data_IF_449957262404
#
_entry.id   IF_449957262404
#
_cell.length_a   1.000
_cell.length_b   1.000
_cell.length_c   1.000
_cell.angle_alpha   90.00
_cell.angle_beta   90.00
_cell.angle_gamma   90.00
#
_symmetry.space_group_name_H-M   'P 1'
#
loop_
_entity.id
_entity.type
_entity.pdbx_description
1 polymer ?
#
# COMPACT_ATOMS: atom_id res chain seq x y z
N UNK A 1 -50.93 3.13 1.28
CA UNK A 1 -49.96 2.48 0.94
C UNK A 1 -48.63 3.38 1.59
N UNK A 2 -47.88 2.93 2.65
CA UNK A 2 -46.86 3.24 3.05
C UNK A 2 -46.45 2.34 4.02
N UNK A 3 -45.27 2.16 2.66
CA UNK A 3 -44.21 0.67 3.28
C UNK A 3 -42.64 1.57 3.27
N UNK A 4 -42.34 2.07 4.65
CA UNK A 4 -41.36 2.30 5.26
C UNK A 4 -39.77 1.09 4.94
N UNK A 5 -38.82 1.94 4.38
CA UNK A 5 -37.80 1.16 3.99
C UNK A 5 -37.05 0.34 4.89
N UNK A 6 -37.06 -1.14 5.00
CA UNK A 6 -36.33 -1.74 5.52
C UNK A 6 -35.29 -1.46 6.64
N UNK A 7 -34.98 -1.70 7.51
CA UNK A 7 -33.63 -1.24 8.85
C UNK A 7 -32.68 -2.21 8.39
N UNK A 8 -32.83 -3.22 7.37
CA UNK A 8 -31.45 -3.94 7.03
C UNK A 8 -30.56 -3.59 6.36
N UNK A 9 -30.37 -2.58 5.84
CA UNK A 9 -29.15 -1.84 5.12
C UNK A 9 -28.75 -1.17 6.31
N UNK A 10 -29.05 -0.61 7.46
CA UNK A 10 -28.36 0.25 8.12
C UNK A 10 -27.41 -0.73 9.45
N UNK A 11 -28.47 -2.04 9.52
CA UNK A 11 -27.52 -3.05 10.33
C UNK A 11 -26.51 -3.18 9.00
N UNK A 12 -26.27 -3.43 8.23
CA UNK A 12 -24.97 -4.01 7.33
C UNK A 12 -24.08 -3.27 7.30
N UNK A 13 -24.15 -1.72 7.26
CA UNK A 13 -23.22 -0.85 7.21
C UNK A 13 -22.87 -0.85 9.09
N UNK A 14 -23.82 -0.91 9.56
CA UNK A 14 -23.23 -0.85 11.13
C UNK A 14 -22.42 -1.94 12.05
N UNK A 15 -22.79 -3.12 10.96
CA UNK A 15 -21.42 -4.24 11.16
C UNK A 15 -20.00 -4.19 10.19
N UNK A 16 -20.71 -3.87 9.05
CA UNK A 16 -19.28 -3.31 8.36
C UNK A 16 -18.42 -2.08 8.99
N UNK A 17 -18.93 -1.08 9.56
CA UNK A 17 -18.53 -0.27 10.28
C UNK A 17 -17.55 -0.87 11.64
N UNK A 18 -18.50 -1.54 12.31
CA UNK A 18 -18.32 -2.51 13.76
C UNK A 18 -17.46 -3.70 13.14
N UNK A 19 -17.13 -4.15 12.39
CA UNK A 19 -15.63 -4.93 11.51
C UNK A 19 -14.61 -4.06 11.20
N UNK A 20 -14.74 -2.93 10.60
CA UNK A 20 -13.45 -2.11 10.45
C UNK A 20 -13.05 -0.97 12.07
N UNK A 21 -13.74 -1.30 12.95
CA UNK A 21 -13.47 -0.75 13.98
C UNK A 21 -13.69 -1.53 15.21
N UNK A 22 -14.48 -2.70 14.95
CA UNK A 22 -13.95 -3.62 16.31
C UNK A 22 -13.32 -5.01 16.43
N UNK A 23 -12.84 -5.54 15.43
CA UNK A 23 -11.10 -6.10 15.32
C UNK A 23 -10.05 -6.33 15.91
N UNK A 24 -9.87 -5.40 17.07
CA UNK A 24 -8.93 -5.02 17.94
C UNK A 24 -9.22 -5.94 19.48
N UNK A 25 -10.20 -6.16 20.04
CA UNK A 25 -10.17 -6.79 20.88
C UNK A 25 -10.31 -8.85 20.61
N UNK A 26 -9.29 -9.20 20.40
CA UNK A 26 -8.77 -10.50 20.13
C UNK A 26 -7.66 -11.39 20.88
N UNK A 27 -6.52 -10.66 20.20
CA UNK A 27 -4.79 -11.20 20.55
C UNK A 27 -4.11 -9.90 20.83
N UNK A 28 -4.33 -9.39 22.39
CA UNK A 28 -3.13 -9.17 22.24
C UNK A 28 -2.70 -8.24 24.36
N UNK A 29 -3.12 -9.32 24.98
CA UNK A 29 -2.58 -8.80 26.12
C UNK A 29 -0.64 -9.15 26.01
N UNK A 30 0.44 -8.59 25.79
CA UNK A 30 1.42 -8.30 25.64
C UNK A 30 1.83 -8.37 23.72
N UNK A 31 1.76 -7.25 23.55
CA UNK A 31 3.08 -6.84 22.90
C UNK A 31 2.49 -5.17 21.89
N UNK A 32 3.01 -4.49 23.32
CA UNK A 32 3.29 -3.24 23.38
C UNK A 32 5.29 -2.94 22.25
N UNK A 33 4.82 -3.48 21.13
CA UNK A 33 6.33 -2.53 20.32
C UNK A 33 5.45 -2.68 18.82
N UNK A 34 5.03 -1.69 18.44
CA UNK A 34 5.22 -1.23 16.76
C UNK A 34 5.14 -2.25 15.91
N UNK A 35 3.68 -3.28 15.60
CA UNK A 35 3.46 -3.72 14.72
C UNK A 35 3.61 -3.16 12.95
N UNK A 36 4.44 -3.65 11.88
CA UNK A 36 4.02 -2.71 11.05
C UNK A 36 2.98 -2.95 10.91
N UNK A 37 1.90 -1.70 10.42
CA UNK A 37 0.73 -1.89 9.71
C UNK A 37 0.76 -2.81 8.53
N UNK A 38 0.25 -4.44 8.90
CA UNK A 38 0.24 -5.19 7.56
C UNK A 38 -0.59 -4.04 6.65
N UNK A 39 -0.42 -3.55 5.67
CA UNK A 39 -0.92 -3.19 4.87
C UNK A 39 -0.93 -3.99 3.55
N UNK A 40 -1.82 -4.58 3.39
CA UNK A 40 -2.29 -5.94 2.93
C UNK A 40 -2.09 -4.80 1.36
N UNK A 41 -1.10 -6.00 0.77
CA UNK A 41 -0.17 -4.96 -0.76
C UNK A 41 -1.42 -5.15 -1.77
N UNK A 42 -1.60 -4.40 -2.46
CA UNK A 42 -2.92 -4.53 -3.47
C UNK A 42 -2.32 -4.83 -4.64
N UNK A 43 -1.70 -6.77 -4.15
CA UNK A 43 -1.68 -7.33 -5.19
C UNK A 43 -3.09 -8.51 -5.33
N UNK A 44 -3.39 -8.45 -7.02
CA UNK A 44 -4.50 -9.14 -7.56
C UNK A 44 -4.52 -10.88 -6.71
N UNK A 45 -3.70 -11.41 -6.17
CA UNK A 45 -3.60 -12.73 -5.69
C UNK A 45 -4.17 -12.76 -3.70
N UNK A 46 -3.19 -11.26 -2.92
CA UNK A 46 -3.83 -10.77 -1.98
C UNK A 46 -5.46 -10.83 -2.18
N UNK A 47 -6.10 -9.83 -3.19
CA UNK A 47 -7.22 -10.25 -2.61
C UNK A 47 -7.62 -10.89 -3.58
N UNK A 48 -7.49 -11.89 -3.74
CA UNK A 48 -8.46 -13.18 -4.21
C UNK A 48 -8.03 -14.57 -3.00
N UNK A 49 -7.06 -14.47 -2.39
CA UNK A 49 -6.85 -15.14 -1.27
C UNK A 49 -7.67 -14.44 -0.20
N UNK A 50 -7.91 -13.07 0.27
CA UNK A 50 -9.04 -12.48 1.19
C UNK A 50 -10.36 -13.14 0.82
N UNK A 51 -10.39 -12.64 -0.59
CA UNK A 51 -12.05 -12.97 -1.24
C UNK A 51 -12.64 -14.68 -0.73
N UNK A 52 -11.63 -15.50 -0.91
CA UNK A 52 -11.81 -17.06 -0.81
C UNK A 52 -11.76 -17.12 0.78
N UNK A 53 -11.29 -16.94 1.80
CA UNK A 53 -10.74 -16.68 2.95
C UNK A 53 -12.38 -16.46 3.76
N UNK A 54 -12.79 -15.05 3.40
CA UNK A 54 -13.97 -14.72 3.94
C UNK A 54 -15.07 -15.07 3.22
N UNK A 55 -15.12 -15.71 2.39
CA UNK A 55 -16.10 -16.30 1.70
C UNK A 55 -17.21 -15.51 0.74
N UNK A 56 -16.46 -14.46 -0.12
CA UNK A 56 -16.93 -13.15 -0.15
C UNK A 56 -18.07 -13.73 -1.31
N UNK A 57 -19.22 -12.98 -1.23
CA UNK A 57 -20.25 -13.05 -2.49
C UNK A 57 -19.60 -11.62 -3.81
N UNK A 58 -20.17 -12.57 -5.22
CA UNK A 58 -19.94 -12.08 -5.96
C UNK A 58 -19.88 -10.21 -5.80
N UNK A 59 -20.98 -9.82 -4.81
CA UNK A 59 -20.91 -8.10 -4.74
C UNK A 59 -20.36 -8.06 -3.30
N UNK A 60 -20.10 -8.55 -2.99
CA UNK A 60 -19.32 -7.84 -1.53
C UNK A 60 -17.63 -7.71 -2.19
N UNK A 61 -17.48 -8.79 -3.01
CA UNK A 61 -15.94 -8.91 -3.31
C UNK A 61 -15.85 -7.18 -4.34
N UNK A 62 -16.66 -7.15 -5.69
CA UNK A 62 -17.03 -5.64 -6.44
C UNK A 62 -16.79 -4.89 -5.45
N UNK A 63 -17.66 -4.94 -4.40
CA UNK A 63 -17.19 -3.27 -3.16
C UNK A 63 -15.96 -3.33 -2.46
N UNK A 64 -15.26 -4.45 -2.18
CA UNK A 64 -13.89 -4.70 -1.80
C UNK A 64 -13.33 -4.23 -2.52
N UNK A 65 -13.01 -4.75 -3.82
CA UNK A 65 -12.10 -4.33 -4.83
C UNK A 65 -12.39 -3.00 -5.73
N UNK A 66 -13.13 -2.30 -5.21
CA UNK A 66 -13.60 -0.87 -5.58
C UNK A 66 -12.91 0.15 -4.57
N UNK A 67 -12.56 -0.57 -3.91
CA UNK A 67 -12.19 0.20 -2.18
C UNK A 67 -10.56 0.49 -2.48
N UNK A 68 -10.47 -1.00 -2.72
CA UNK A 68 -8.87 -1.15 -3.09
C UNK A 68 -8.33 -0.03 -4.17
N UNK A 69 -9.22 -0.13 -5.27
CA UNK A 69 -8.79 0.62 -6.51
C UNK A 69 -9.03 2.31 -6.19
N UNK A 70 -9.76 2.63 -5.47
CA UNK A 70 -10.01 3.80 -4.71
C UNK A 70 -8.59 4.50 -3.88
N UNK A 71 -8.42 4.08 -2.91
CA UNK A 71 -6.78 3.68 -2.03
C UNK A 71 -5.77 3.98 -2.98
N UNK A 72 -5.82 3.25 -3.47
CA UNK A 72 -4.56 3.05 -5.12
C UNK A 72 -4.71 4.25 -5.67
N UNK A 73 -5.51 4.84 -6.25
CA UNK A 73 -5.43 5.94 -7.00
C UNK A 73 -5.41 7.33 -6.05
N UNK A 74 -6.36 7.64 -4.55
CA UNK A 74 -5.27 8.10 -3.67
C UNK A 74 -4.06 8.10 -3.26
N UNK A 75 -3.65 7.57 -2.99
CA UNK A 75 -2.25 7.22 -3.12
C UNK A 75 -1.06 7.49 -3.94
N UNK A 76 -1.70 7.46 -5.15
CA UNK A 76 -0.83 7.80 -6.50
C UNK A 76 -0.97 9.49 -6.38
N UNK A 77 -2.21 9.90 -6.39
CA UNK A 77 -2.35 10.76 -6.45
C UNK A 77 -1.51 12.03 -5.00
N UNK A 78 -1.53 11.71 -3.78
CA UNK A 78 -0.53 11.78 -2.88
C UNK A 78 0.91 11.89 -3.21
N UNK A 79 1.24 10.54 -3.77
CA UNK A 79 2.71 10.38 -3.95
C UNK A 79 3.33 11.52 -5.43
N UNK A 80 2.38 11.87 -6.16
CA UNK A 80 2.61 12.48 -6.89
C UNK A 80 2.90 14.12 -6.61
N UNK A 81 2.33 14.44 -5.48
CA UNK A 81 2.55 15.93 -4.42
C UNK A 81 3.72 15.69 -4.17
N UNK A 82 4.07 14.43 -3.54
CA UNK A 82 5.13 14.22 -2.20
C UNK A 82 6.32 13.52 -3.03
N UNK A 83 6.50 13.02 -3.86
CA UNK A 83 7.31 12.49 -4.94
C UNK A 83 8.63 13.45 -5.10
N UNK A 84 8.46 14.33 -5.62
CA UNK A 84 9.17 15.80 -6.06
C UNK A 84 10.41 15.92 -5.04
N UNK A 85 9.52 16.21 -3.83
CA UNK A 85 10.27 16.85 -2.71
C UNK A 85 11.39 15.22 -1.89
N UNK A 86 10.41 13.96 -2.34
CA UNK A 86 11.45 13.12 -1.96
C UNK A 86 12.49 12.88 -2.33
N UNK A 87 12.49 13.01 -3.84
CA UNK A 87 13.50 12.93 -4.72
C UNK A 87 14.33 13.89 -4.64
N UNK A 88 13.94 15.01 -4.11
CA UNK A 88 15.29 16.08 -3.82
C UNK A 88 16.22 15.89 -2.44
N UNK A 89 15.35 15.23 -1.37
CA UNK A 89 15.89 14.86 -0.06
C UNK A 89 16.72 14.05 -0.61
N UNK A 90 16.35 12.44 -1.50
CA UNK A 90 17.34 11.73 -1.58
C UNK A 90 18.79 12.33 -2.54
N UNK A 91 18.48 13.23 -3.35
CA UNK A 91 19.88 13.33 -4.43
C UNK A 91 20.66 14.36 -3.49
N UNK A 92 20.19 15.17 -2.35
CA UNK A 92 20.64 16.04 -1.33
C UNK A 92 21.51 14.92 -0.43
N UNK A 93 20.67 13.59 0.13
CA UNK A 93 21.93 12.79 0.69
C UNK A 93 22.72 12.21 0.01
N UNK A 94 22.71 11.95 -1.03
CA UNK A 94 23.63 11.20 -2.32
C UNK A 94 24.92 12.08 -2.09
N UNK A 95 25.04 13.21 -2.17
CA UNK A 95 25.64 14.37 -2.37
C UNK A 95 26.43 14.38 -1.16
N UNK A 96 25.57 14.36 0.34
CA UNK A 96 26.13 14.33 1.19
C UNK A 96 27.05 12.84 1.07
N UNK A 97 26.58 11.73 1.48
CA UNK A 97 27.05 10.39 1.22
C UNK A 97 28.27 10.69 0.48
N UNK A 98 28.53 10.99 -0.17
CA UNK A 98 29.53 10.65 -1.38
C UNK A 98 30.72 12.19 -1.22
N UNK A 99 30.61 12.86 0.08
CA UNK A 99 31.67 13.68 0.40
C UNK A 99 32.73 13.13 1.28
N UNK A 100 32.37 12.38 1.94
CA UNK A 100 33.92 12.02 2.80
C UNK A 100 34.16 10.47 2.30
N UNK A 101 33.62 10.42 1.00
CA UNK A 101 34.65 9.24 0.33
C UNK A 101 35.86 9.59 -1.14
N UNK A 102 36.83 8.66 -1.02
CA UNK A 102 37.97 8.32 -1.93
C UNK A 102 37.08 8.22 -2.98
N UNK A 103 38.10 8.63 -4.07
CA UNK A 103 37.67 8.17 -5.67
C UNK A 103 37.25 6.61 -5.87
N UNK A 104 37.81 5.68 -5.61
CA UNK A 104 37.35 4.55 -5.62
C UNK A 104 35.84 3.94 -4.58
N UNK A 105 35.78 4.48 -3.87
CA UNK A 105 34.71 4.45 -3.06
C UNK A 105 33.18 4.78 -4.33
N UNK A 106 33.87 6.38 -4.16
CA UNK A 106 32.10 6.96 -5.11
C UNK A 106 32.31 6.13 -6.47
N UNK A 107 33.43 5.41 -7.50
CA UNK A 107 33.12 4.68 -8.39
C UNK A 107 32.36 3.47 -7.83
N UNK A 108 32.59 2.95 -6.86
CA UNK A 108 31.90 1.68 -6.00
C UNK A 108 30.19 1.99 -6.12
N UNK A 109 30.25 3.31 -5.70
CA UNK A 109 28.66 3.77 -4.92
C UNK A 109 27.71 3.99 -6.47
N UNK A 110 28.35 5.05 -7.47
CA UNK A 110 27.90 5.09 -8.33
C UNK A 110 27.48 3.23 -9.35
N UNK A 111 28.15 3.01 -9.21
CA UNK A 111 28.29 1.00 -9.68
C UNK A 111 26.53 0.35 -8.54
N UNK A 112 26.84 0.93 -7.71
CA UNK A 112 25.41 0.08 -6.81
C UNK A 112 24.20 0.90 -7.11
N UNK A 113 24.08 1.62 -6.96
CA UNK A 113 23.22 2.90 -7.52
C UNK A 113 22.40 2.32 -8.79
N UNK A 114 23.22 1.98 -9.81
CA UNK A 114 23.29 2.08 -11.37
C UNK A 114 22.42 0.57 -11.56
N UNK A 115 23.05 -0.79 -11.05
CA UNK A 115 22.67 -1.39 -10.45
C UNK A 115 21.22 -1.79 -10.01
N UNK A 116 20.82 -0.85 -8.89
CA UNK A 116 19.20 -1.01 -8.52
C UNK A 116 19.28 -0.01 -9.19
N UNK A 117 19.32 0.53 -10.22
CA UNK A 117 18.22 1.10 -10.88
C UNK A 117 17.48 0.05 -12.21
N UNK A 118 19.17 -0.51 -12.44
CA UNK A 118 18.10 -1.48 -13.59
C UNK A 118 17.34 -2.54 -13.10
N UNK A 119 17.59 -2.99 -11.92
CA UNK A 119 16.81 -3.85 -11.51
C UNK A 119 15.50 -3.02 -11.48
N UNK A 120 15.71 -1.67 -10.77
CA UNK A 120 13.77 -1.64 -10.41
C UNK A 120 13.19 -1.29 -11.93
N UNK A 121 14.13 -0.66 -12.92
CA UNK A 121 13.68 -0.58 -14.34
C UNK A 121 12.70 -1.89 -15.01
N UNK A 122 13.81 -3.10 -14.59
CA UNK A 122 13.40 -4.54 -15.35
C UNK A 122 11.99 -4.90 -14.83
N UNK A 123 11.91 -4.72 -13.13
CA UNK A 123 10.59 -4.86 -12.26
C UNK A 123 9.28 -3.96 -12.65
N UNK A 124 9.78 -2.74 -13.35
CA UNK A 124 8.61 -1.93 -13.85
C UNK A 124 8.58 -1.81 -15.06
N UNK A 125 9.04 -2.64 -15.60
CA UNK A 125 8.79 -3.60 -17.28
C UNK A 125 7.94 -4.92 -16.94
N UNK A 126 8.47 -5.05 -16.25
CA UNK A 126 7.64 -6.64 -16.18
C UNK A 126 6.39 -6.82 -15.70
N UNK A 127 6.07 -5.59 -14.66
CA UNK A 127 4.78 -5.17 -14.16
C UNK A 127 3.82 -3.91 -15.52
N UNK A 128 4.53 -3.85 -16.29
CA UNK A 128 3.81 -3.27 -17.82
C UNK A 128 3.75 -1.80 -17.13
N UNK A 129 4.18 -1.05 -16.66
CA UNK A 129 4.35 0.06 -15.86
C UNK A 129 5.24 1.09 -16.30
N UNK A 130 4.88 2.14 -17.30
CA UNK A 130 5.49 3.13 -17.77
C UNK A 130 6.42 4.25 -17.26
N UNK A 131 7.80 4.39 -17.08
CA UNK A 131 7.92 5.54 -16.00
C UNK A 131 7.04 7.13 -16.77
#
# INVERSE_FOLDING_TARGET
>A
MSTTPRPKSLAMMFILGALLTGSALGFAAARVVSKPVVMLNDDKSVREELARELQLTADQKAVVDSAWEWRRARSREIMAIVRPALDSVRDSARVLMMTPLDEAQKDSFRRLIERNQRIADSAAKARGTPR
#
